data_IF_611301563617
#
_entry.id   IF_611301563617
#
_cell.length_a   1.000
_cell.length_b   1.000
_cell.length_c   1.000
_cell.angle_alpha   90.00
_cell.angle_beta   90.00
_cell.angle_gamma   90.00
#
_symmetry.space_group_name_H-M   'P 1'
#
loop_
_entity.id
_entity.type
_entity.pdbx_description
1 polymer ?
#
# COMPACT_ATOMS: atom_id res chain seq x y z
N UNK A 1 -8.23 4.66 -14.68
CA UNK A 1 -8.48 3.59 -13.57
C UNK A 1 -7.35 2.98 -13.92
N UNK A 2 -6.86 2.64 -12.07
CA UNK A 2 -5.79 1.86 -11.79
C UNK A 2 -5.80 0.72 -11.04
N UNK A 3 -4.78 -0.49 -11.05
CA UNK A 3 -5.10 -1.47 -10.09
C UNK A 3 -4.37 -1.55 -9.12
N UNK A 4 -5.01 -1.16 -7.73
CA UNK A 4 -4.51 -1.25 -6.70
C UNK A 4 -4.44 -2.31 -5.27
N UNK A 5 -3.34 -2.67 -5.00
CA UNK A 5 -3.64 -3.79 -3.74
C UNK A 5 -3.03 -3.13 -2.92
N UNK A 6 -4.38 -3.53 -1.81
CA UNK A 6 -4.03 -2.97 -0.74
C UNK A 6 -3.99 -4.40 0.53
N UNK A 7 -2.75 -3.96 1.40
CA UNK A 7 -2.61 -5.42 2.53
C UNK A 7 -2.81 -4.78 3.11
N UNK A 8 -3.23 -5.12 4.31
CA UNK A 8 -3.91 -4.89 5.97
C UNK A 8 -4.50 -5.87 6.63
N UNK A 9 -4.16 -5.91 7.56
CA UNK A 9 -4.52 -7.01 8.78
C UNK A 9 -6.07 -6.85 9.14
N UNK A 10 -6.44 -5.36 8.99
CA UNK A 10 -7.33 -5.03 9.49
C UNK A 10 -8.81 -5.21 8.29
N UNK A 11 -9.81 -5.98 8.28
CA UNK A 11 -10.50 -6.42 6.85
C UNK A 11 -11.84 -5.13 7.50
N UNK A 12 -12.03 -4.69 8.32
CA UNK A 12 -12.50 -3.42 8.26
C UNK A 12 -12.48 -2.23 7.53
N UNK A 13 -10.63 -2.13 7.79
CA UNK A 13 -10.10 -1.23 6.97
C UNK A 13 -9.82 -1.58 5.66
N UNK A 14 -9.62 -2.47 5.57
CA UNK A 14 -9.85 -3.21 3.47
C UNK A 14 -10.97 -2.48 3.34
N UNK A 15 -12.13 -3.16 3.70
CA UNK A 15 -13.56 -2.90 3.13
C UNK A 15 -13.66 -1.33 2.87
N UNK A 16 -13.17 -0.65 4.10
CA UNK A 16 -13.29 0.79 3.86
C UNK A 16 -12.31 1.27 2.74
N UNK A 17 -11.29 0.78 2.30
CA UNK A 17 -9.87 1.46 1.40
C UNK A 17 -10.90 0.89 -0.24
N UNK A 18 -11.41 -0.13 0.59
CA UNK A 18 -11.61 -0.74 -1.30
C UNK A 18 -12.83 -0.45 -1.67
N UNK A 19 -14.23 -0.15 -1.01
CA UNK A 19 -15.31 1.17 -1.15
C UNK A 19 -14.67 2.08 -1.46
N UNK A 20 -13.61 2.81 -1.42
CA UNK A 20 -13.50 4.76 -1.57
C UNK A 20 -12.83 4.13 -2.79
N UNK A 21 -11.98 3.41 -3.10
CA UNK A 21 -11.19 3.43 -3.83
C UNK A 21 -11.68 2.95 -5.67
N UNK A 22 -12.67 2.42 -5.25
CA UNK A 22 -13.30 1.74 -6.18
C UNK A 22 -14.54 2.46 -6.86
N UNK A 23 -15.15 3.46 -5.90
CA UNK A 23 -15.84 4.87 -6.44
C UNK A 23 -14.94 5.58 -6.87
N UNK A 24 -13.33 5.51 -7.04
CA UNK A 24 -12.62 6.49 -7.63
C UNK A 24 -12.63 5.88 -9.36
N UNK A 25 -13.19 4.87 -9.47
CA UNK A 25 -13.22 3.73 -10.74
C UNK A 25 -12.03 2.68 -10.43
N UNK A 26 -11.40 2.40 -9.67
CA UNK A 26 -9.95 1.49 -9.46
C UNK A 26 -10.34 0.58 -9.45
N UNK A 27 -9.17 -0.63 -9.69
CA UNK A 27 -9.98 -2.25 -9.39
C UNK A 27 -9.17 -2.72 -7.94
N UNK A 28 -9.75 -3.31 -7.17
CA UNK A 28 -8.98 -2.88 -5.69
C UNK A 28 -9.00 -4.83 -5.17
N UNK A 29 -7.98 -5.25 -5.00
CA UNK A 29 -7.27 -6.56 -4.31
C UNK A 29 -6.83 -6.31 -2.85
N UNK A 30 -7.61 -6.83 -2.46
CA UNK A 30 -7.23 -6.83 -0.57
C UNK A 30 -6.59 -8.16 -0.31
N UNK A 31 -5.34 -7.83 0.92
CA UNK A 31 -4.48 -9.06 1.19
C UNK A 31 -4.72 -8.47 2.83
N UNK A 32 -5.23 -9.67 3.66
CA UNK A 32 -4.85 -9.65 4.87
C UNK A 32 -3.43 -9.88 5.89
N UNK A 33 -2.47 -10.38 4.62
CA UNK A 33 -1.32 -10.79 4.96
C UNK A 33 -0.37 -10.68 3.99
N UNK A 34 1.00 -10.07 4.51
CA UNK A 34 2.72 -10.19 3.67
C UNK A 34 2.88 -11.02 2.79
N UNK A 35 2.44 -12.24 3.44
CA UNK A 35 3.04 -13.44 2.93
C UNK A 35 2.10 -13.72 1.43
N UNK A 36 1.25 -13.26 1.61
CA UNK A 36 0.14 -13.99 0.41
C UNK A 36 0.39 -13.10 -0.88
N UNK A 37 1.19 -11.97 -0.80
CA UNK A 37 1.55 -11.00 -1.65
C UNK A 37 2.52 -11.45 -2.65
N UNK A 38 2.02 -12.20 -3.60
CA UNK A 38 2.60 -12.94 -4.88
C UNK A 38 3.20 -11.76 -6.33
N UNK A 39 4.11 -12.42 -6.60
CA UNK A 39 4.82 -12.31 -7.85
C UNK A 39 3.71 -11.47 -9.01
N UNK A 40 2.76 -12.44 -9.15
CA UNK A 40 1.36 -11.84 -10.07
C UNK A 40 0.79 -10.48 -9.88
N UNK A 41 0.57 -10.28 -8.41
CA UNK A 41 -0.44 -9.61 -7.61
C UNK A 41 0.59 -8.45 -7.73
N UNK A 42 1.85 -8.70 -7.50
CA UNK A 42 2.74 -7.20 -7.96
C UNK A 42 2.95 -6.64 -9.27
N UNK A 43 2.99 -7.22 -10.28
CA UNK A 43 2.70 -7.53 -11.65
C UNK A 43 1.28 -6.82 -11.96
N UNK A 44 0.00 -7.04 -11.49
CA UNK A 44 -1.43 -6.71 -11.54
C UNK A 44 -1.20 -5.35 -10.96
N UNK A 45 -0.57 -4.83 -10.02
CA UNK A 45 -0.73 -3.76 -8.94
C UNK A 45 -0.18 -2.63 -9.80
N UNK A 46 -0.89 -1.03 -9.97
CA UNK A 46 -0.12 0.02 -10.38
C UNK A 46 0.15 0.78 -8.91
N UNK A 47 -0.52 0.45 -8.21
CA UNK A 47 -0.07 1.07 -6.78
C UNK A 47 -0.68 -0.09 -5.89
N UNK A 48 0.40 -0.27 -4.90
CA UNK A 48 0.31 -0.55 -3.52
C UNK A 48 0.52 0.09 -2.17
N UNK A 49 -0.32 -0.22 -1.15
CA UNK A 49 -0.95 0.20 -0.01
C UNK A 49 -0.47 -1.05 0.58
N UNK A 50 0.15 -0.93 1.64
CA UNK A 50 1.09 -1.72 2.50
C UNK A 50 0.80 -1.55 3.71
N UNK A 51 0.28 -2.31 5.19
CA UNK A 51 0.54 -1.62 6.35
C UNK A 51 1.62 -2.09 7.16
N UNK A 52 2.52 -1.64 7.94
CA UNK A 52 3.65 -2.13 8.63
C UNK A 52 3.53 -3.57 9.65
N UNK A 53 2.43 -3.10 10.52
CA UNK A 53 2.58 -4.20 11.45
C UNK A 53 1.36 -5.41 11.13
N UNK A 54 1.91 -6.41 10.26
CA UNK A 54 0.95 -7.73 9.85
C UNK A 54 1.80 -9.13 10.72
N UNK A 55 0.69 -9.84 11.42
CA UNK A 55 1.52 -11.22 11.53
C UNK A 55 2.15 -11.65 10.42
N UNK A 56 3.05 -12.59 10.87
CA UNK A 56 3.93 -13.74 9.93
C UNK A 56 5.15 -12.75 9.62
N UNK A 57 5.01 -12.30 8.20
CA UNK A 57 6.06 -11.44 7.62
C UNK A 57 5.34 -9.62 7.74
N UNK A 58 5.96 -8.85 8.44
CA UNK A 58 5.33 -7.23 8.26
C UNK A 58 5.87 -7.09 7.01
N UNK A 59 5.13 -5.91 7.07
CA UNK A 59 4.87 -4.65 6.35
C UNK A 59 6.67 -3.96 5.66
N UNK A 60 7.24 -4.39 6.04
CA UNK A 60 8.72 -3.67 5.93
C UNK A 60 9.58 -4.89 5.10
N UNK A 61 9.54 -6.06 5.71
CA UNK A 61 9.72 -7.22 4.93
C UNK A 61 9.08 -7.53 3.66
N UNK A 62 7.95 -7.33 3.65
CA UNK A 62 7.21 -7.87 2.62
C UNK A 62 7.79 -6.59 1.38
N UNK A 63 7.52 -4.97 1.72
CA UNK A 63 8.56 -4.42 0.86
C UNK A 63 9.87 -4.93 0.35
N UNK A 64 10.48 -5.76 0.91
CA UNK A 64 12.06 -5.33 0.91
C UNK A 64 12.00 -6.54 -0.65
N UNK A 65 11.00 -7.73 -0.01
CA UNK A 65 10.10 -8.52 -1.30
C UNK A 65 9.84 -8.00 -2.39
N UNK A 66 9.10 -7.57 -2.63
CA UNK A 66 8.48 -7.33 -3.77
C UNK A 66 8.98 -6.13 -4.43
N UNK A 67 10.09 -5.15 -3.85
CA UNK A 67 10.57 -4.12 -4.21
C UNK A 67 11.62 -4.38 -5.47
N UNK A 68 12.05 -5.98 -5.66
CA UNK A 68 12.78 -6.20 -6.62
C UNK A 68 12.01 -6.48 -7.58
N UNK A 69 10.79 -6.81 -7.40
CA UNK A 69 9.63 -7.49 -8.06
C UNK A 69 8.90 -6.19 -9.39
N UNK A 70 8.08 -5.36 -9.11
CA UNK A 70 7.56 -4.04 -8.82
C UNK A 70 8.46 -2.99 -8.85
N UNK A 71 8.38 -1.75 -9.70
CA UNK A 71 8.39 -0.42 -9.74
C UNK A 71 6.94 0.29 -9.42
N UNK A 72 5.94 -0.30 -9.04
CA UNK A 72 4.80 0.15 -8.37
C UNK A 72 4.63 0.51 -7.31
N UNK A 73 4.47 2.02 -7.50
CA UNK A 73 4.43 2.69 -5.83
C UNK A 73 3.87 2.32 -5.27
N UNK A 74 4.77 2.26 -3.91
CA UNK A 74 3.90 1.23 -2.39
C UNK A 74 4.49 2.70 -1.74
N UNK A 75 2.90 2.77 -0.98
CA UNK A 75 2.69 3.68 0.18
C UNK A 75 2.08 2.51 1.68
N UNK A 76 2.97 3.05 2.22
CA UNK A 76 2.88 2.71 4.06
C UNK A 76 1.86 3.15 4.47
N UNK A 77 0.69 2.79 4.90
CA UNK A 77 -0.49 2.70 5.99
C UNK A 77 -0.42 2.18 7.48
N UNK A 78 0.19 2.96 8.59
CA UNK A 78 0.28 2.12 9.11
C UNK A 78 0.34 3.09 10.80
N UNK A 79 0.22 2.45 11.74
CA UNK A 79 -0.19 3.00 13.09
C UNK A 79 1.20 3.62 13.68
N UNK A 80 2.74 3.21 12.55
CA UNK A 80 3.68 3.38 12.96
C UNK A 80 4.67 5.15 13.03
N UNK A 81 4.56 5.51 13.91
CA UNK A 81 4.56 7.05 13.54
C UNK A 81 6.14 7.58 13.86
N UNK A 82 6.27 6.74 14.42
CA UNK A 82 7.96 6.79 15.06
C UNK A 82 9.25 7.33 14.06
N UNK A 83 10.12 8.34 14.61
CA UNK A 83 10.68 8.91 13.02
C UNK A 83 11.43 7.40 12.61
N UNK A 84 11.80 6.33 13.21
CA UNK A 84 12.75 5.29 13.15
C UNK A 84 11.71 4.78 11.68
N UNK A 85 10.75 4.52 12.53
CA UNK A 85 9.87 3.45 10.93
C UNK A 85 9.83 4.29 9.99
N UNK A 86 9.46 5.52 10.06
CA UNK A 86 9.37 6.47 8.97
C UNK A 86 10.62 6.31 8.03
N UNK A 87 11.46 6.17 8.34
CA UNK A 87 13.05 6.84 7.92
C UNK A 87 13.18 4.92 7.24
N UNK A 88 12.97 3.92 7.91
CA UNK A 88 13.21 2.87 7.42
C UNK A 88 12.09 2.32 6.27
N UNK A 89 11.33 2.69 6.38
CA UNK A 89 10.02 2.53 5.55
C UNK A 89 10.34 3.08 4.08
N UNK A 90 10.55 4.71 4.22
CA UNK A 90 11.45 5.17 3.52
C UNK A 90 12.76 4.98 2.30
N UNK A 91 13.40 4.59 3.25
CA UNK A 91 14.87 3.80 2.91
C UNK A 91 15.08 2.68 2.29
N UNK A 92 13.94 1.41 2.53
CA UNK A 92 13.53 0.41 1.60
C UNK A 92 12.86 0.28 0.07
N UNK A 93 12.40 1.65 0.10
CA UNK A 93 12.00 1.82 -1.34
C UNK A 93 10.41 2.52 -1.57
N UNK A 94 9.86 2.39 -0.12
CA UNK A 94 8.61 3.16 -0.26
C UNK A 94 8.39 4.46 -1.09
N UNK A 95 7.45 4.76 -1.67
CA UNK A 95 7.21 6.42 -2.46
C UNK A 95 6.61 7.34 -1.25
N UNK A 96 5.64 6.79 -0.17
CA UNK A 96 5.22 7.56 1.06
C UNK A 96 5.09 6.94 1.94
N UNK A 97 4.83 7.36 3.31
CA UNK A 97 4.34 7.01 4.39
C UNK A 97 3.13 7.92 5.24
N UNK A 98 1.81 7.02 5.14
CA UNK A 98 0.88 7.80 5.79
C UNK A 98 -0.06 7.03 6.79
N UNK A 99 -0.04 8.15 7.90
CA UNK A 99 0.20 7.35 9.30
C UNK A 99 -1.47 7.25 9.32
N UNK A 100 -1.88 5.88 10.43
CA UNK A 100 -3.41 5.84 10.81
C UNK A 100 -3.45 6.57 12.51
N UNK A 101 -4.70 7.35 12.46
CA UNK A 101 -5.90 7.45 11.75
C UNK A 101 -6.05 8.21 10.66
N UNK A 102 -6.09 8.45 9.17
CA UNK A 102 -6.00 9.40 7.90
C UNK A 102 -6.75 9.45 7.76
N UNK A 103 -7.49 10.24 7.34
CA UNK A 103 -8.60 10.71 6.18
C UNK A 103 -9.23 10.23 4.89
N UNK A 104 -10.21 9.65 4.55
CA UNK A 104 -10.14 8.68 3.60
C UNK A 104 -9.76 9.90 2.21
N UNK A 105 -10.08 11.18 1.95
CA UNK A 105 -9.68 12.15 1.40
C UNK A 105 -8.00 12.56 0.87
N UNK A 106 -7.55 12.05 2.34
CA UNK A 106 -5.64 12.36 1.92
C UNK A 106 -5.78 11.03 1.45
N UNK A 107 -5.46 9.86 1.92
CA UNK A 107 -5.53 8.43 0.72
C UNK A 107 -5.94 8.94 -0.77
N UNK A 108 -7.04 9.00 -1.27
CA UNK A 108 -7.53 9.17 -2.48
C UNK A 108 -6.67 10.38 -3.15
N UNK A 109 -6.07 11.10 -2.53
CA UNK A 109 -5.30 12.34 -3.05
C UNK A 109 -3.86 11.67 -3.14
N UNK A 110 -3.10 11.18 -2.27
CA UNK A 110 -1.79 10.10 -2.45
C UNK A 110 -1.80 9.15 -3.24
N UNK A 111 -3.17 8.47 -3.60
CA UNK A 111 -3.11 7.48 -4.43
C UNK A 111 -2.85 7.86 -5.94
N UNK A 112 -4.05 8.96 -5.97
CA UNK A 112 -4.41 9.66 -7.37
C UNK A 112 -2.50 10.61 -7.65
N UNK A 113 -2.07 11.12 -6.96
CA UNK A 113 -0.97 11.85 -7.16
C UNK A 113 0.32 10.60 -7.44
N UNK A 114 0.39 9.70 -6.78
CA UNK A 114 1.49 8.30 -7.63
C UNK A 114 0.92 7.73 -8.60
N UNK A 115 -0.12 7.58 -8.49
CA UNK A 115 -0.79 6.51 -9.91
C UNK A 115 0.06 7.62 -11.11
N UNK A 116 -0.05 8.85 -11.04
CA UNK A 116 -0.09 10.01 -12.58
C UNK A 116 1.08 9.85 -12.40
N UNK A 117 2.11 9.41 -11.60
CA UNK A 117 3.53 9.07 -12.02
C UNK A 117 4.10 8.13 -12.98
N UNK A 118 3.29 6.97 -12.93
CA UNK A 118 3.54 6.08 -13.45
C UNK A 118 3.29 6.22 -15.22
N UNK A 119 2.53 7.11 -15.86
CA UNK A 119 2.24 7.09 -17.04
C UNK A 119 3.45 8.14 -18.27
N UNK A 120 4.17 8.10 -17.13
CA UNK A 120 5.24 9.15 -18.15
C UNK A 120 6.46 7.66 -18.67
#
# INVERSE_FOLDING_TARGET
MAHILAVDDDPDLCTLLKTALERDGHAVEIRTSGVTVTESLCRWADCILLDVMMPGEDGFATCRRIRAITQAPILFLTARTDEQSVLTGLGIGADDYLTKPFRVAELRARVAAHRSEERR
#
